data_IF_907345485396
#
_entry.id   IF_907345485396
#
_cell.length_a   1.000
_cell.length_b   1.000
_cell.length_c   1.000
_cell.angle_alpha   90.00
_cell.angle_beta   90.00
_cell.angle_gamma   90.00
#
_symmetry.space_group_name_H-M   'P 1'
#
loop_
_entity.id
_entity.type
_entity.pdbx_description
1 polymer ?
#
# COMPACT_ATOMS: atom_id res chain seq x y z
N UNK A 1 -21.22 39.82 23.72
CA UNK A 1 -21.80 38.75 23.80
C UNK A 1 -20.91 37.70 23.49
N UNK A 2 -20.58 36.44 24.47
CA UNK A 2 -20.10 35.43 24.04
C UNK A 2 -20.28 34.42 22.80
N UNK A 3 -19.63 34.11 22.19
CA UNK A 3 -19.72 33.37 21.24
C UNK A 3 -19.09 32.01 20.99
N UNK A 4 -19.66 30.66 21.26
CA UNK A 4 -19.51 29.65 21.49
C UNK A 4 -19.80 28.41 20.52
N UNK A 5 -18.89 27.79 19.87
CA UNK A 5 -18.68 26.88 18.96
C UNK A 5 -18.56 25.54 19.21
N UNK A 6 -18.89 24.11 18.70
CA UNK A 6 -18.95 23.11 19.15
C UNK A 6 -18.81 22.10 18.05
N UNK A 7 -17.71 21.12 17.80
CA UNK A 7 -17.88 20.47 16.44
C UNK A 7 -17.53 18.87 17.11
N UNK A 8 -18.28 17.84 16.33
CA UNK A 8 -18.32 16.63 16.74
C UNK A 8 -18.25 15.60 15.23
N UNK A 9 -17.24 14.93 15.40
CA UNK A 9 -16.83 14.03 13.86
C UNK A 9 -17.24 12.46 14.78
N UNK A 10 -17.84 11.97 14.00
CA UNK A 10 -18.00 10.25 14.19
C UNK A 10 -17.85 9.08 12.91
N UNK A 11 -17.15 8.38 13.15
CA UNK A 11 -16.98 7.17 12.68
C UNK A 11 -17.57 6.16 12.90
N UNK A 12 -18.66 5.64 12.32
CA UNK A 12 -19.74 4.86 13.11
C UNK A 12 -19.84 3.52 12.25
N UNK A 13 -19.42 2.06 13.22
CA UNK A 13 -19.69 1.46 12.00
C UNK A 13 -20.21 -0.61 12.75
N UNK A 14 -20.81 -1.11 11.96
CA UNK A 14 -21.17 -2.37 12.46
C UNK A 14 -20.21 -3.61 11.21
N UNK A 15 -20.11 -4.53 11.82
CA UNK A 15 -19.59 -5.73 11.25
C UNK A 15 -20.34 -7.20 11.37
N UNK A 16 -20.84 -7.08 10.48
CA UNK A 16 -21.69 -8.33 10.15
C UNK A 16 -21.35 -9.63 9.31
N UNK A 17 -20.35 -11.12 9.93
CA UNK A 17 -19.66 -11.88 9.18
C UNK A 17 -18.55 -11.05 8.19
N UNK A 18 -18.63 -11.04 7.04
CA UNK A 18 -17.90 -10.82 5.82
C UNK A 18 -17.91 -9.10 5.35
N UNK A 19 -19.27 -8.92 5.83
CA UNK A 19 -19.57 -7.55 5.51
C UNK A 19 -19.15 -6.14 6.58
N UNK A 20 -19.27 -5.02 6.46
CA UNK A 20 -18.85 -3.81 6.81
C UNK A 20 -19.48 -2.87 7.08
N UNK A 21 -20.11 -2.48 7.70
CA UNK A 21 -20.87 -1.04 6.95
C UNK A 21 -20.35 -0.02 8.00
N UNK A 22 -20.17 1.16 7.49
CA UNK A 22 -19.53 2.31 7.88
C UNK A 22 -20.07 3.64 7.81
N UNK A 23 -20.23 4.38 8.23
CA UNK A 23 -20.76 5.79 8.31
C UNK A 23 -19.96 6.52 9.07
N UNK A 24 -19.50 7.96 8.37
CA UNK A 24 -18.86 8.88 8.61
C UNK A 24 -19.63 10.21 9.08
N UNK A 25 -19.61 11.23 9.40
CA UNK A 25 -20.40 12.45 10.08
C UNK A 25 -20.35 13.06 10.95
N UNK A 26 -19.70 14.41 9.98
CA UNK A 26 -19.81 15.47 11.75
C UNK A 26 -20.83 16.38 12.02
N UNK A 27 -21.34 16.53 13.07
CA UNK A 27 -22.21 17.72 13.87
C UNK A 27 -21.45 19.13 13.92
N UNK A 28 -21.98 20.37 14.23
CA UNK A 28 -21.38 21.70 14.04
C UNK A 28 -22.28 22.12 14.52
N UNK A 29 -22.11 23.13 15.38
CA UNK A 29 -22.87 23.86 16.45
C UNK A 29 -22.03 25.15 16.67
N UNK A 30 -22.87 26.59 16.37
CA UNK A 30 -22.57 28.04 16.89
C UNK A 30 -23.01 28.90 17.14
N UNK A 31 -23.13 29.43 18.60
CA UNK A 31 -24.03 30.47 18.82
C UNK A 31 -23.03 32.14 19.01
N UNK A 32 -23.60 33.12 18.35
CA UNK A 32 -22.99 33.86 18.84
C UNK A 32 -24.01 35.19 17.88
N UNK A 33 -23.82 36.35 19.01
CA UNK A 33 -24.51 37.82 18.47
C UNK A 33 -25.90 37.58 18.33
N UNK A 34 -26.98 36.72 19.44
CA UNK A 34 -28.14 36.28 18.89
C UNK A 34 -28.63 34.84 17.77
N UNK A 35 -27.21 34.92 17.01
CA UNK A 35 -27.44 33.54 16.24
C UNK A 35 -27.34 32.51 16.43
N UNK A 36 -27.84 31.29 16.43
CA UNK A 36 -27.17 30.09 16.21
C UNK A 36 -27.45 28.99 15.28
N UNK A 37 -26.60 28.27 14.92
CA UNK A 37 -26.77 27.15 14.03
C UNK A 37 -26.34 25.82 14.64
N UNK A 38 -27.23 25.28 13.71
CA UNK A 38 -26.79 23.54 14.58
C UNK A 38 -26.59 22.87 13.15
N UNK A 39 -25.91 22.08 12.84
CA UNK A 39 -25.89 21.50 11.49
C UNK A 39 -25.25 19.93 11.33
N UNK A 40 -26.14 19.16 11.32
CA UNK A 40 -25.55 17.21 10.68
C UNK A 40 -25.16 17.24 9.31
N UNK A 41 -23.73 16.87 9.21
CA UNK A 41 -23.29 16.90 7.49
C UNK A 41 -23.00 15.22 7.69
N UNK A 42 -23.31 14.75 7.16
CA UNK A 42 -22.86 13.46 6.74
C UNK A 42 -21.57 13.34 5.18
N UNK A 43 -20.79 12.85 5.82
CA UNK A 43 -19.32 12.80 5.05
C UNK A 43 -19.58 11.97 3.67
N UNK A 44 -20.25 10.38 4.20
CA UNK A 44 -20.33 9.28 3.55
C UNK A 44 -20.79 7.93 4.17
N UNK A 45 -21.30 7.12 3.38
CA UNK A 45 -21.88 5.76 4.11
C UNK A 45 -21.55 4.76 3.08
N UNK A 46 -20.77 3.61 3.42
CA UNK A 46 -20.73 2.60 2.51
C UNK A 46 -20.66 1.04 3.15
N UNK A 47 -20.88 0.36 2.86
CA UNK A 47 -20.75 -1.10 3.13
C UNK A 47 -19.85 -1.79 1.94
N UNK A 48 -18.35 -2.51 2.68
CA UNK A 48 -17.92 -2.97 2.45
C UNK A 48 -17.48 -4.49 2.49
N UNK A 49 -16.75 -5.07 1.75
CA UNK A 49 -16.55 -6.54 1.97
C UNK A 49 -15.34 -7.48 0.70
N UNK A 50 -14.17 -7.99 1.69
CA UNK A 50 -13.24 -8.90 0.89
C UNK A 50 -13.64 -10.16 0.31
N UNK A 51 -13.47 -10.00 -1.07
CA UNK A 51 -13.88 -11.36 -1.83
C UNK A 51 -12.40 -11.91 -2.07
N UNK A 52 -12.31 -13.13 -0.94
CA UNK A 52 -11.00 -14.00 -1.08
C UNK A 52 -10.41 -14.71 -2.80
N UNK A 53 -11.53 -15.31 -2.76
CA UNK A 53 -11.10 -15.61 -3.98
C UNK A 53 -10.82 -15.26 -5.30
N UNK A 54 -11.15 -13.53 -5.53
CA UNK A 54 -10.64 -12.72 -6.06
C UNK A 54 -9.53 -11.38 -5.92
N UNK A 55 -8.79 -11.82 -4.75
CA UNK A 55 -8.25 -11.15 -4.02
C UNK A 55 -8.48 -9.35 -4.08
N UNK A 56 -9.80 -9.40 -4.15
CA UNK A 56 -10.72 -7.94 -3.88
C UNK A 56 -11.59 -7.60 -3.53
N UNK A 57 -11.45 -6.16 -3.21
CA UNK A 57 -12.38 -5.13 -2.28
C UNK A 57 -14.10 -5.39 -3.25
N UNK A 58 -14.70 -5.25 -2.31
CA UNK A 58 -16.33 -4.75 -2.97
C UNK A 58 -16.59 -4.03 -2.01
N UNK A 59 -17.06 -2.59 -2.47
CA UNK A 59 -17.33 -1.57 -1.87
C UNK A 59 -18.63 -0.89 -2.53
N UNK A 60 -20.17 -0.84 -1.68
CA UNK A 60 -21.06 -0.40 -1.88
C UNK A 60 -21.78 1.19 -1.36
N UNK A 61 -21.76 2.11 -1.71
CA UNK A 61 -22.30 3.72 -1.53
C UNK A 61 -21.11 4.25 -1.78
N UNK A 62 -21.07 5.35 -0.65
CA UNK A 62 -19.85 6.17 -0.74
C UNK A 62 -18.57 6.24 -1.17
N UNK A 63 -17.77 6.53 -1.76
CA UNK A 63 -16.20 5.97 -1.69
C UNK A 63 -15.60 7.04 -2.76
N UNK A 64 -14.40 6.81 -2.80
CA UNK A 64 -13.67 7.36 -3.52
C UNK A 64 -12.47 6.44 -5.01
N UNK A 65 -12.38 6.69 -5.81
CA UNK A 65 -11.60 6.25 -6.67
C UNK A 65 -10.35 5.78 -6.68
N UNK A 66 -9.02 4.88 -6.90
CA UNK A 66 -7.62 5.43 -6.76
C UNK A 66 -7.34 5.99 -7.52
N UNK A 67 -6.37 6.93 -7.47
CA UNK A 67 -5.41 7.83 -8.49
C UNK A 67 -4.04 7.11 -9.06
N UNK A 68 -4.30 5.90 -9.79
CA UNK A 68 -3.36 4.68 -10.05
C UNK A 68 -2.97 5.49 -11.72
N UNK A 69 -3.89 5.99 -12.45
CA UNK A 69 -4.04 5.93 -13.92
C UNK A 69 -4.35 7.64 -13.64
N UNK A 70 -5.22 7.88 -13.03
CA UNK A 70 -6.43 9.18 -13.48
C UNK A 70 -6.31 10.15 -11.61
N UNK A 71 -7.34 10.70 -11.62
CA UNK A 71 -7.46 11.69 -10.50
C UNK A 71 -8.35 10.98 -9.64
N UNK A 72 -8.72 10.91 -8.42
CA UNK A 72 -8.99 10.11 -7.68
C UNK A 72 -10.64 11.15 -7.69
N UNK A 73 -11.91 10.36 -7.92
CA UNK A 73 -12.95 11.04 -7.90
C UNK A 73 -13.93 10.38 -6.85
N UNK A 74 -14.57 11.37 -6.23
CA UNK A 74 -15.70 10.96 -5.34
C UNK A 74 -16.69 10.43 -6.16
N UNK A 75 -17.54 8.77 -5.60
CA UNK A 75 -18.65 8.53 -6.80
C UNK A 75 -19.32 8.02 -5.21
N UNK A 76 -20.84 8.05 -5.35
CA UNK A 76 -22.11 6.95 -5.33
C UNK A 76 -22.27 5.43 -5.95
N UNK A 77 -21.80 4.71 -5.50
CA UNK A 77 -22.06 3.48 -6.38
C UNK A 77 -21.64 2.05 -5.86
N UNK A 78 -21.31 1.61 -7.11
CA UNK A 78 -20.40 0.15 -6.72
C UNK A 78 -19.11 0.48 -7.07
N UNK A 79 -18.20 -0.13 -6.11
CA UNK A 79 -16.84 -0.40 -7.26
C UNK A 79 -15.96 -1.74 -6.58
N UNK A 80 -15.75 -2.64 -7.49
CA UNK A 80 -14.94 -4.13 -6.65
C UNK A 80 -13.83 -3.65 -7.68
N UNK A 81 -12.70 -3.69 -6.36
CA UNK A 81 -11.05 -3.25 -6.88
C UNK A 81 -10.31 -4.54 -6.48
N UNK A 82 -9.53 -5.02 -7.26
CA UNK A 82 -8.04 -6.06 -6.33
C UNK A 82 -7.44 -4.77 -5.59
N UNK A 83 -6.95 -5.64 -4.63
CA UNK A 83 -6.22 -5.46 -3.28
C UNK A 83 -4.87 -5.93 -2.47
N UNK A 84 -4.29 -5.17 -2.68
CA UNK A 84 -2.74 -5.42 -2.63
C UNK A 84 -2.48 -6.35 -1.32
N UNK A 85 -3.57 -5.40 -0.58
CA UNK A 85 -3.33 -6.06 1.05
C UNK A 85 -3.63 -8.09 1.02
N UNK A 86 -4.13 -8.28 0.08
CA UNK A 86 -4.57 -9.76 -0.43
C UNK A 86 -3.41 -10.55 -1.00
N UNK A 87 -2.29 -9.73 -1.46
CA UNK A 87 -1.61 -10.77 -1.73
C UNK A 87 -0.05 -10.68 -0.68
N UNK A 88 0.54 -12.30 -0.50
CA UNK A 88 1.93 -11.85 0.86
C UNK A 88 2.33 -11.01 0.37
N UNK A 89 3.06 -10.51 1.69
CA UNK A 89 4.09 -8.70 1.44
C UNK A 89 5.20 -9.46 0.56
N UNK A 90 5.75 -10.29 0.09
CA UNK A 90 6.60 -11.26 -0.65
C UNK A 90 6.48 -10.48 -2.54
N UNK A 91 4.61 -10.15 -2.03
CA UNK A 91 3.89 -10.02 -3.60
C UNK A 91 3.44 -8.46 -3.80
N UNK A 92 3.71 -7.74 -2.33
CA UNK A 92 3.31 -6.26 -2.17
C UNK A 92 4.09 -5.74 -2.97
N UNK A 93 3.51 -4.57 -4.11
CA UNK A 93 4.27 -3.80 -4.29
C UNK A 93 6.04 -4.21 -5.79
N UNK A 94 6.33 -3.80 -5.91
CA UNK A 94 7.44 -3.38 -6.78
C UNK A 94 8.79 -4.28 -6.41
N UNK A 95 8.74 -5.64 -6.72
CA UNK A 95 10.26 -6.22 -6.02
C UNK A 95 11.28 -6.09 -7.68
N UNK A 96 12.25 -5.50 -7.49
CA UNK A 96 12.95 -5.82 -8.39
C UNK A 96 13.19 -7.10 -8.78
N UNK A 97 13.99 -7.37 -10.14
CA UNK A 97 13.87 -9.23 -10.58
C UNK A 97 15.71 -8.53 -10.23
N UNK A 98 16.35 -9.99 -9.23
CA UNK A 98 17.67 -9.94 -9.49
C UNK A 98 17.93 -11.53 -10.51
N UNK A 99 18.80 -11.58 -11.32
CA UNK A 99 19.01 -12.55 -12.20
C UNK A 99 20.35 -12.91 -12.23
N UNK A 100 21.03 -13.93 -12.34
CA UNK A 100 22.51 -14.51 -12.11
C UNK A 100 22.50 -15.73 -12.46
N UNK A 101 23.85 -15.98 -12.99
CA UNK A 101 24.25 -17.41 -13.36
C UNK A 101 24.80 -18.00 -12.25
N UNK A 102 24.80 -19.20 -11.23
CA UNK A 102 25.60 -19.50 -10.48
C UNK A 102 26.64 -20.61 -10.83
N UNK A 103 27.36 -20.44 -10.98
CA UNK A 103 28.50 -21.81 -11.54
C UNK A 103 28.62 -22.86 -10.70
N UNK A 104 28.19 -22.81 -9.06
CA UNK A 104 28.66 -23.95 -8.35
C UNK A 104 27.18 -23.74 -7.07
N UNK A 105 26.79 -24.96 -6.16
CA UNK A 105 25.90 -24.37 -5.29
C UNK A 105 26.67 -23.48 -4.23
N UNK A 106 25.94 -21.80 -4.03
CA UNK A 106 26.33 -21.04 -3.34
C UNK A 106 24.91 -20.72 -2.89
N UNK A 107 25.39 -19.21 -1.65
CA UNK A 107 24.82 -18.79 -0.72
C UNK A 107 24.79 -17.55 -1.60
N UNK A 108 23.47 -17.04 -1.73
CA UNK A 108 23.02 -15.78 -2.26
C UNK A 108 22.77 -14.55 -1.31
N UNK A 109 23.38 -13.44 -1.52
CA UNK A 109 22.99 -12.51 -0.26
C UNK A 109 22.70 -11.46 -0.86
N UNK A 110 22.18 -10.42 -0.74
CA UNK A 110 21.05 -9.06 -1.12
C UNK A 110 21.33 -8.50 -0.14
N UNK A 111 21.86 -7.20 -0.04
CA UNK A 111 22.32 -6.13 0.85
C UNK A 111 21.76 -4.64 -0.04
N UNK A 112 20.97 -3.85 0.64
CA UNK A 112 20.57 -2.53 0.76
C UNK A 112 20.51 -2.12 1.61
N UNK A 113 21.18 -0.57 1.42
CA UNK A 113 22.13 0.30 2.80
C UNK A 113 22.81 -0.48 3.59
N UNK A 114 23.65 -1.50 3.60
CA UNK A 114 24.16 -2.55 4.07
C UNK A 114 23.77 -3.24 5.05
N UNK A 115 21.99 -3.35 5.33
CA UNK A 115 21.46 -4.60 5.81
C UNK A 115 21.51 -5.77 4.86
N UNK A 116 21.24 -7.18 5.06
CA UNK A 116 20.90 -8.14 4.64
C UNK A 116 19.02 -7.90 4.68
N UNK A 117 18.29 -8.26 3.08
CA UNK A 117 17.40 -8.28 2.97
C UNK A 117 16.73 -9.66 2.72
N UNK A 118 17.66 -10.37 1.63
CA UNK A 118 17.40 -11.37 1.27
C UNK A 118 18.85 -12.50 1.41
N UNK A 119 18.74 -13.74 1.75
CA UNK A 119 19.69 -14.79 1.88
C UNK A 119 19.15 -16.29 1.55
N UNK A 120 19.66 -17.14 0.50
CA UNK A 120 18.80 -17.65 0.28
C UNK A 120 19.93 -18.91 -0.59
N UNK A 121 20.34 -20.19 -0.85
CA UNK A 121 21.02 -21.17 -0.98
C UNK A 121 20.29 -21.53 -2.86
N UNK A 122 21.30 -21.43 -3.47
CA UNK A 122 21.09 -21.40 -4.84
C UNK A 122 22.15 -22.82 -5.76
N UNK A 123 21.31 -23.41 -6.40
CA UNK A 123 21.58 -24.43 -7.07
C UNK A 123 22.49 -24.11 -8.07
N UNK A 124 23.55 -24.62 -8.74
CA UNK A 124 24.39 -23.99 -9.90
C UNK A 124 23.40 -23.95 -11.12
N UNK A 125 23.41 -23.02 -12.01
CA UNK A 125 22.67 -22.89 -13.18
C UNK A 125 22.10 -21.44 -13.00
N UNK A 126 21.58 -20.72 -13.76
CA UNK A 126 20.63 -19.81 -13.94
C UNK A 126 19.58 -19.75 -12.92
N UNK A 127 19.25 -18.47 -12.08
CA UNK A 127 18.78 -18.21 -11.07
C UNK A 127 17.66 -16.58 -11.62
N UNK A 128 16.39 -16.98 -10.96
CA UNK A 128 15.85 -15.57 -10.68
C UNK A 128 15.24 -15.18 -9.48
N UNK A 129 15.50 -14.23 -8.45
CA UNK A 129 15.04 -13.76 -7.57
C UNK A 129 13.76 -12.55 -7.18
N UNK A 130 12.50 -12.83 -7.78
CA UNK A 130 11.26 -12.28 -7.89
C UNK A 130 10.92 -11.48 -6.41
N UNK A 131 10.55 -12.01 -5.73
CA UNK A 131 9.82 -11.55 -4.51
C UNK A 131 10.77 -11.12 -3.25
N UNK A 132 11.69 -10.21 -3.58
CA UNK A 132 12.44 -9.39 -2.78
C UNK A 132 11.27 -8.31 -1.88
N UNK A 133 10.97 -8.36 -1.15
CA UNK A 133 10.72 -7.64 -0.42
C UNK A 133 11.33 -6.17 -0.66
N UNK A 134 10.17 -5.02 -1.00
CA UNK A 134 10.78 -3.45 -0.82
C UNK A 134 10.43 -3.27 0.35
N UNK A 135 11.24 -3.31 1.44
CA UNK A 135 10.79 -3.13 2.56
C UNK A 135 12.28 -2.95 2.98
N UNK A 136 13.31 -1.83 2.99
CA UNK A 136 13.84 -1.20 3.78
C UNK A 136 14.29 -0.18 4.34
N UNK A 137 13.19 1.38 4.59
CA UNK A 137 12.89 2.11 5.53
C UNK A 137 11.76 2.61 5.02
N UNK A 138 10.53 3.11 5.58
CA UNK A 138 9.58 3.77 5.97
C UNK A 138 10.00 4.77 6.44
N UNK A 139 10.50 5.82 6.08
CA UNK A 139 10.16 6.66 6.41
C UNK A 139 9.27 7.84 7.06
N UNK A 140 9.12 7.84 8.43
CA UNK A 140 7.82 8.78 9.15
C UNK A 140 8.14 10.08 8.31
N UNK A 141 7.08 10.57 7.75
CA UNK A 141 6.66 11.66 7.26
C UNK A 141 7.52 12.23 5.99
N UNK A 142 6.87 13.16 4.64
CA UNK A 142 7.32 14.04 4.28
C UNK A 142 7.90 14.32 2.82
N UNK A 143 6.95 14.36 1.74
CA UNK A 143 7.87 14.85 0.53
C UNK A 143 9.28 14.98 0.60
N UNK A 144 9.56 14.14 -0.20
CA UNK A 144 10.56 14.41 -1.71
C UNK A 144 10.89 13.05 -2.05
N UNK A 145 10.69 13.01 -4.13
CA UNK A 145 11.53 12.53 -5.11
C UNK A 145 12.37 10.59 -4.25
N UNK A 146 11.77 9.48 -4.26
CA UNK A 146 12.06 8.73 -3.77
C UNK A 146 12.69 7.56 -4.73
N UNK A 147 14.01 7.56 -5.30
CA UNK A 147 14.83 6.56 -6.12
C UNK A 147 14.77 5.20 -4.77
N UNK A 148 14.81 4.39 -4.72
CA UNK A 148 15.54 3.13 -4.12
C UNK A 148 15.84 2.89 -5.26
N UNK A 149 17.65 2.93 -4.60
CA UNK A 149 18.39 2.58 -5.28
C UNK A 149 19.44 1.21 -4.52
N UNK A 150 19.10 0.06 -5.12
CA UNK A 150 20.19 -1.19 -4.86
C UNK A 150 21.49 -0.90 -4.53
N UNK A 151 22.26 -1.65 -3.77
CA UNK A 151 23.53 -1.21 -3.39
C UNK A 151 24.36 -2.80 -4.23
N UNK A 152 24.20 -3.93 -3.77
CA UNK A 152 24.90 -4.86 -3.84
C UNK A 152 23.65 -6.45 -3.81
N UNK A 153 24.21 -6.85 -4.59
CA UNK A 153 23.77 -8.67 -4.57
C UNK A 153 25.08 -9.28 -4.55
N UNK A 154 25.73 -10.81 -3.72
CA UNK A 154 26.36 -11.43 -3.65
C UNK A 154 26.26 -12.55 -3.61
N UNK A 155 27.35 -13.28 -4.36
CA UNK A 155 27.28 -14.78 -3.83
C UNK A 155 28.51 -15.50 -3.29
N UNK A 156 28.30 -15.84 -2.03
CA UNK A 156 29.42 -16.68 -1.25
C UNK A 156 29.49 -17.75 -1.69
N UNK A 157 30.97 -18.25 -2.02
CA UNK A 157 31.73 -19.20 -2.68
C UNK A 157 31.15 -19.44 -4.09
N UNK A 158 30.95 -18.83 -4.56
CA UNK A 158 31.54 -18.45 -6.04
C UNK A 158 32.44 -17.81 -6.27
N UNK A 159 33.28 -18.34 -7.54
CA UNK A 159 34.22 -17.21 -8.22
C UNK A 159 34.13 -16.52 -9.45
N UNK A 160 34.08 -15.30 -9.33
CA UNK A 160 33.38 -14.08 -10.07
C UNK A 160 31.96 -14.26 -10.74
N UNK A 161 30.78 -13.53 -10.32
CA UNK A 161 29.91 -13.47 -11.12
C UNK A 161 29.01 -12.03 -10.90
N UNK A 162 29.04 -10.93 -11.65
CA UNK A 162 27.78 -9.96 -10.88
C UNK A 162 26.58 -10.17 -11.65
N UNK A 163 26.03 -9.69 -10.19
CA UNK A 163 24.44 -10.00 -10.42
C UNK A 163 24.13 -8.37 -11.34
N UNK A 164 23.16 -8.91 -12.52
CA UNK A 164 22.28 -7.52 -13.24
C UNK A 164 21.35 -7.29 -12.61
N UNK A 165 21.22 -6.02 -12.24
CA UNK A 165 19.44 -5.32 -11.80
C UNK A 165 18.94 -4.75 -12.99
N UNK A 166 17.67 -5.68 -12.91
CA UNK A 166 16.93 -4.99 -14.15
C UNK A 166 15.79 -4.30 -13.10
N UNK A 167 15.68 -3.13 -13.16
CA UNK A 167 14.75 -2.26 -12.67
C UNK A 167 14.04 -1.82 -13.89
N UNK A 168 12.61 -2.90 -14.34
CA UNK A 168 11.89 -2.26 -15.12
C UNK A 168 10.97 -1.07 -14.33
N UNK A 169 11.21 0.33 -14.82
CA UNK A 169 10.51 1.14 -14.42
C UNK A 169 9.04 0.53 -14.68
N UNK A 170 8.81 0.31 -13.89
CA UNK A 170 6.69 0.05 -14.53
C UNK A 170 6.35 1.43 -14.45
N UNK A 171 6.21 2.22 -15.94
CA UNK A 171 5.20 3.05 -15.73
C UNK A 171 4.16 2.81 -15.57
N UNK A 172 3.39 3.13 -14.55
CA UNK A 172 1.93 3.59 -13.92
C UNK A 172 1.74 4.33 -15.13
N UNK A 173 1.32 3.81 -16.13
CA UNK A 173 0.43 4.73 -17.56
C UNK A 173 -1.34 5.07 -16.24
#
# INVERSE_FOLDING_TARGET
MVTIAYFFSELSGINIGPWRLRNNGSWNYFRGNGYHSEQWNNIGTWVQRAIIPLKSELVMGDGNTGSDIFDGVGFRGVRLYSSDNMYPDSQQGFAPTVRGIARTAAQLTIRQNGFIIYQSYVSPGAFEITDLHPDIFKWRSGRHHRRARWQSAELHNSVFNSANFTTRRAFQI
#
